data_IF_343055110134
#
_entry.id   IF_343055110134
#
_cell.length_a   1.000
_cell.length_b   1.000
_cell.length_c   1.000
_cell.angle_alpha   90.00
_cell.angle_beta   90.00
_cell.angle_gamma   90.00
#
_symmetry.space_group_name_H-M   'P 1'
#
loop_
_entity.id
_entity.type
_entity.pdbx_description
1 polymer ?
#
# COMPACT_ATOMS: atom_id res chain seq x y z
N UNK A 1 7.42 -1.06 21.52
CA UNK A 1 9.05 -0.37 21.52
C UNK A 1 8.79 -0.02 19.98
N UNK A 2 8.39 1.69 19.53
CA UNK A 2 8.56 2.37 18.67
C UNK A 2 9.23 2.46 17.16
N UNK A 3 8.33 1.80 16.23
CA UNK A 3 9.65 1.80 15.40
C UNK A 3 9.62 2.88 14.26
N UNK A 4 9.81 3.97 15.21
CA UNK A 4 10.05 5.26 14.62
C UNK A 4 11.76 5.15 14.60
N UNK A 5 12.60 5.72 13.65
CA UNK A 5 13.67 5.74 13.51
C UNK A 5 14.82 4.38 12.59
N UNK A 6 14.06 4.75 11.27
CA UNK A 6 15.55 3.68 10.53
C UNK A 6 15.98 4.63 9.22
N UNK A 7 15.07 5.83 9.19
CA UNK A 7 15.92 6.84 8.03
C UNK A 7 16.79 7.09 8.68
N UNK A 8 17.40 7.91 9.50
CA UNK A 8 17.76 8.90 10.04
C UNK A 8 19.49 8.24 10.33
N UNK A 9 19.76 6.46 10.12
CA UNK A 9 21.26 5.93 10.36
C UNK A 9 21.92 5.54 8.52
N UNK A 10 21.47 5.97 7.62
CA UNK A 10 22.16 6.26 6.38
C UNK A 10 22.84 7.55 6.02
N UNK A 11 22.98 8.43 7.30
CA UNK A 11 23.72 9.94 6.67
C UNK A 11 24.85 9.45 7.67
N UNK A 12 25.25 8.47 8.17
CA UNK A 12 26.76 8.68 9.04
C UNK A 12 27.72 8.41 8.10
N UNK A 13 28.16 8.49 7.07
CA UNK A 13 28.94 7.71 6.26
C UNK A 13 29.50 8.87 4.97
N UNK A 14 30.49 10.03 5.57
CA UNK A 14 31.21 10.43 4.80
C UNK A 14 30.53 10.73 2.97
N UNK A 15 29.64 11.59 2.83
CA UNK A 15 29.67 12.30 1.22
C UNK A 15 29.67 13.63 1.96
N UNK A 16 30.59 14.71 1.29
CA UNK A 16 30.36 15.82 1.40
C UNK A 16 28.91 16.60 1.29
N UNK A 17 28.63 17.29 2.17
CA UNK A 17 27.24 18.15 1.86
C UNK A 17 27.60 19.28 0.78
N UNK A 18 26.46 18.50 -0.09
CA UNK A 18 25.53 19.25 -1.34
C UNK A 18 24.53 19.58 -0.90
N UNK A 19 23.90 20.41 0.34
CA UNK A 19 22.43 20.92 0.24
C UNK A 19 21.99 21.82 -0.26
N UNK A 20 21.81 20.86 -1.67
CA UNK A 20 20.39 21.01 -2.61
C UNK A 20 19.20 20.41 -1.79
N UNK A 21 18.33 20.55 -1.30
CA UNK A 21 17.37 20.14 -0.35
C UNK A 21 16.61 19.07 -1.26
N UNK A 22 17.10 18.07 -1.73
CA UNK A 22 16.56 17.14 -2.42
C UNK A 22 14.99 16.67 -1.90
N UNK A 23 13.75 16.69 -2.41
CA UNK A 23 12.87 16.22 -2.50
C UNK A 23 12.80 14.56 -2.30
N UNK A 24 13.05 13.53 -1.50
CA UNK A 24 13.18 12.41 -1.88
C UNK A 24 12.06 11.66 -1.25
N UNK A 25 11.39 11.09 -1.77
CA UNK A 25 9.94 10.16 -1.77
C UNK A 25 10.42 9.20 -2.46
N UNK A 26 10.44 7.61 -1.84
CA UNK A 26 10.21 6.81 -2.84
C UNK A 26 8.59 6.72 -3.71
N UNK A 27 8.80 6.03 -4.14
CA UNK A 27 7.35 5.43 -5.35
C UNK A 27 6.53 5.06 -4.21
N UNK A 28 5.13 4.88 -4.46
CA UNK A 28 4.41 4.01 -3.30
C UNK A 28 4.30 2.26 -3.58
N UNK A 29 4.23 1.82 -2.62
CA UNK A 29 4.93 0.26 -2.17
C UNK A 29 4.41 -0.23 -1.12
N UNK A 30 3.65 -1.17 -1.15
CA UNK A 30 2.88 -1.80 -0.70
C UNK A 30 4.38 -2.37 1.25
N UNK A 31 5.69 -2.72 0.39
CA UNK A 31 6.37 -3.24 1.23
C UNK A 31 7.29 -1.65 2.45
N UNK A 32 7.01 -0.61 1.46
CA UNK A 32 7.65 0.38 2.40
C UNK A 32 6.44 1.20 3.11
N UNK A 33 5.18 1.24 2.51
CA UNK A 33 3.96 2.15 3.45
C UNK A 33 2.97 1.44 3.80
N UNK A 34 2.46 1.53 4.43
CA UNK A 34 1.38 0.63 5.30
C UNK A 34 -0.11 0.89 4.75
N UNK A 35 -0.33 1.72 4.05
CA UNK A 35 -1.48 1.96 3.42
C UNK A 35 -1.32 3.45 2.64
N UNK A 36 -2.06 3.45 1.97
CA UNK A 36 -2.07 4.42 0.76
C UNK A 36 -2.27 6.21 1.50
N UNK A 37 -2.81 5.63 2.75
CA UNK A 37 -2.94 7.06 3.58
C UNK A 37 -1.56 7.53 4.22
N UNK A 38 -0.98 6.85 4.69
CA UNK A 38 0.39 6.66 5.05
C UNK A 38 1.45 7.07 4.27
N UNK A 39 1.68 6.72 3.07
CA UNK A 39 2.31 7.41 1.98
C UNK A 39 1.61 8.81 1.67
N UNK A 40 0.75 8.83 1.39
CA UNK A 40 0.15 10.25 0.99
C UNK A 40 0.59 11.19 2.38
N UNK A 41 0.56 10.77 3.68
CA UNK A 41 0.63 11.77 4.86
C UNK A 41 2.57 11.97 5.07
N UNK A 42 3.00 11.11 4.67
CA UNK A 42 4.62 11.18 4.21
C UNK A 42 4.68 12.58 3.03
N UNK A 43 3.67 12.41 1.86
CA UNK A 43 4.26 12.97 0.80
C UNK A 43 4.01 14.38 1.01
N UNK A 44 2.97 14.86 1.74
CA UNK A 44 2.15 15.98 2.32
C UNK A 44 3.48 16.33 3.43
N UNK A 45 4.16 15.85 4.19
CA UNK A 45 5.21 16.29 5.00
C UNK A 45 6.05 16.46 4.31
N UNK A 46 6.46 16.10 3.56
CA UNK A 46 7.83 16.59 2.09
C UNK A 46 7.56 17.62 1.81
N UNK A 47 5.89 17.82 1.15
CA UNK A 47 5.74 19.18 0.70
C UNK A 47 5.80 20.29 1.21
N UNK A 48 5.92 19.90 3.06
CA UNK A 48 5.31 21.31 3.96
C UNK A 48 6.98 21.72 3.90
N UNK A 49 7.99 20.32 4.35
CA UNK A 49 9.05 20.89 4.26
C UNK A 49 9.61 21.66 3.56
N UNK A 50 9.53 21.21 2.30
CA UNK A 50 9.60 22.06 1.12
C UNK A 50 9.00 23.43 0.44
N UNK A 51 8.07 23.58 1.02
CA UNK A 51 6.89 24.60 0.42
C UNK A 51 6.21 24.57 -1.06
N UNK A 52 5.82 23.40 -0.39
CA UNK A 52 4.84 22.97 -1.88
C UNK A 52 3.39 23.23 -2.08
N UNK A 53 3.04 24.00 -2.56
CA UNK A 53 1.63 24.33 -2.71
C UNK A 53 0.53 22.84 -3.56
N UNK A 54 -0.60 23.11 -3.19
CA UNK A 54 -1.46 22.18 -4.12
C UNK A 54 -1.13 22.08 -5.59
N UNK A 55 -1.09 23.12 -6.26
CA UNK A 55 -0.82 22.65 -7.47
C UNK A 55 0.32 22.18 -8.08
N UNK A 56 1.69 22.39 -6.81
CA UNK A 56 2.73 21.63 -7.44
C UNK A 56 2.49 19.91 -6.89
N UNK A 57 1.64 19.64 -5.60
CA UNK A 57 1.14 18.75 -5.49
C UNK A 57 0.31 17.62 -6.64
N UNK A 58 -0.81 17.98 -7.16
CA UNK A 58 -1.23 17.90 -8.31
C UNK A 58 -0.29 17.13 -9.47
N UNK A 59 0.17 18.31 -9.56
CA UNK A 59 1.15 18.12 -11.17
C UNK A 59 2.51 16.92 -10.34
N UNK A 60 2.39 16.66 -9.45
CA UNK A 60 3.47 15.67 -8.68
C UNK A 60 3.58 14.61 -8.32
N UNK A 61 2.07 14.05 -7.54
CA UNK A 61 2.08 13.16 -7.08
C UNK A 61 2.09 11.56 -8.06
N UNK A 62 1.26 11.96 -9.08
CA UNK A 62 1.60 11.02 -10.41
C UNK A 62 2.97 10.08 -10.51
N UNK A 63 4.25 11.18 -10.52
CA UNK A 63 5.39 10.59 -10.21
C UNK A 63 5.99 9.63 -9.24
N UNK A 64 5.55 9.51 -8.32
CA UNK A 64 5.57 8.73 -7.03
C UNK A 64 4.47 7.30 -7.02
N UNK A 65 3.52 7.49 -7.86
CA UNK A 65 2.53 6.36 -8.58
C UNK A 65 2.83 5.49 -9.56
N UNK A 66 2.53 3.63 -9.49
CA UNK A 66 3.12 3.16 -10.34
C UNK A 66 1.86 1.85 -10.20
N UNK A 67 1.97 1.24 -11.65
CA UNK A 67 0.58 0.23 -11.53
C UNK A 67 -0.83 0.78 -12.20
N UNK A 68 -1.51 0.19 -10.97
CA UNK A 68 -3.27 0.71 -10.87
C UNK A 68 -3.12 1.95 -10.58
N UNK A 69 -2.21 2.57 -9.79
CA UNK A 69 -2.38 3.92 -8.51
C UNK A 69 -1.97 4.94 -9.98
N UNK A 70 -1.12 4.75 -11.09
CA UNK A 70 -1.21 5.88 -11.47
C UNK A 70 -2.07 6.01 -12.86
N UNK A 71 -2.81 4.68 -13.44
CA UNK A 71 -3.56 4.78 -14.14
C UNK A 71 -4.90 5.28 -14.04
N UNK A 72 -5.42 4.99 -12.43
CA UNK A 72 -6.55 5.33 -11.42
C UNK A 72 -6.15 7.16 -11.66
N UNK A 73 -5.33 7.29 -11.50
CA UNK A 73 -5.25 9.26 -11.42
C UNK A 73 -6.10 9.69 -12.57
N UNK A 74 -5.09 9.15 -13.94
CA UNK A 74 -5.31 9.55 -15.62
C UNK A 74 -6.93 9.26 -16.12
N UNK A 75 -7.30 8.20 -15.45
CA UNK A 75 -8.53 7.61 -16.19
C UNK A 75 -9.71 8.16 -15.39
N UNK A 76 -9.43 8.62 -14.40
CA UNK A 76 -10.29 10.01 -13.41
C UNK A 76 -9.79 11.31 -13.84
N UNK A 77 -9.55 11.48 -14.45
CA UNK A 77 -8.80 12.93 -14.43
C UNK A 77 -8.48 13.58 -13.39
N UNK A 78 -8.17 13.26 -12.62
CA UNK A 78 -7.70 13.56 -11.19
C UNK A 78 -6.96 15.34 -11.54
N UNK A 79 -5.97 15.24 -12.25
CA UNK A 79 -5.68 16.42 -12.14
C UNK A 79 -6.55 17.83 -12.57
N UNK A 80 -7.72 17.93 -12.25
CA UNK A 80 -8.89 19.18 -12.81
C UNK A 80 -9.49 19.01 -11.22
N UNK A 81 -9.30 18.14 -10.11
CA UNK A 81 -9.86 18.68 -9.04
C UNK A 81 -9.08 19.46 -7.95
N UNK A 82 -9.67 19.26 -7.05
CA UNK A 82 -8.25 19.94 -5.84
C UNK A 82 -7.69 18.94 -5.47
N UNK A 83 -6.65 19.01 -4.49
CA UNK A 83 -5.86 17.86 -4.21
C UNK A 83 -6.19 17.29 -2.78
N UNK A 84 -6.86 18.22 -2.31
CA UNK A 84 -7.99 17.59 -1.05
C UNK A 84 -8.47 16.52 -1.52
N UNK A 85 -9.79 17.07 -2.00
CA UNK A 85 -10.38 16.45 -2.88
C UNK A 85 -10.24 14.80 -3.38
N UNK A 86 -8.77 14.90 -4.22
CA UNK A 86 -8.23 13.54 -4.53
C UNK A 86 -7.50 12.72 -3.52
N UNK A 87 -6.88 13.46 -2.18
CA UNK A 87 -6.52 12.96 -1.29
C UNK A 87 -7.89 11.73 -0.93
N UNK A 88 -8.94 12.28 -0.68
CA UNK A 88 -9.81 12.07 -0.05
C UNK A 88 -10.16 10.35 -0.80
N UNK A 89 -10.54 10.62 -2.13
CA UNK A 89 -10.96 9.97 -2.70
C UNK A 89 -10.14 8.44 -3.50
N UNK A 90 -8.31 8.99 -2.93
CA UNK A 90 -7.56 8.09 -3.43
C UNK A 90 -7.11 6.71 -2.73
N UNK A 91 -7.73 7.19 -0.74
CA UNK A 91 -7.97 6.86 0.18
C UNK A 91 -8.96 5.52 0.28
N UNK A 92 -9.89 6.40 -0.36
CA UNK A 92 -11.40 5.63 -0.54
C UNK A 92 -11.33 4.61 -1.01
N UNK A 93 -10.58 4.95 -2.00
CA UNK A 93 -10.89 3.80 -3.02
C UNK A 93 -9.35 2.93 -2.80
N UNK A 94 -8.35 3.27 -2.78
CA UNK A 94 -6.99 1.85 -2.44
C UNK A 94 -7.06 1.79 -0.76
N UNK A 95 -7.10 2.53 0.24
CA UNK A 95 -7.22 1.69 1.27
C UNK A 95 -8.71 1.28 1.78
N UNK A 96 -9.83 1.32 1.70
CA UNK A 96 -10.95 0.78 1.55
C UNK A 96 -11.03 -0.73 0.61
N UNK A 97 -10.78 -0.54 -0.14
CA UNK A 97 -10.31 -2.02 -1.08
C UNK A 97 -9.47 -2.88 -0.25
N UNK A 98 -8.58 -2.02 0.37
CA UNK A 98 -7.16 -3.01 0.71
C UNK A 98 -7.79 -3.61 2.11
N UNK A 99 -8.96 -2.73 2.80
CA UNK A 99 -9.10 -3.49 3.97
C UNK A 99 -10.57 -4.61 3.55
N UNK A 100 -11.20 -4.24 2.43
CA UNK A 100 -11.89 -5.26 2.43
C UNK A 100 -11.39 -6.14 1.43
N UNK A 101 -10.65 -6.25 1.44
CA UNK A 101 -9.09 -7.49 0.37
C UNK A 101 -8.70 -8.32 1.83
N UNK A 102 -8.44 -7.88 2.78
CA UNK A 102 -7.87 -8.30 4.72
C UNK A 102 -9.16 -9.24 4.49
N UNK A 103 -10.15 -8.19 4.68
CA UNK A 103 -11.39 -9.12 5.55
C UNK A 103 -11.96 -10.41 4.45
N UNK A 104 -12.13 -9.94 3.18
CA UNK A 104 -11.51 -11.36 2.44
C UNK A 104 -10.80 -12.25 2.49
N UNK A 105 -9.78 -12.26 2.53
CA UNK A 105 -8.63 -13.27 3.17
C UNK A 105 -9.17 -13.83 4.64
N UNK A 106 -9.28 -12.85 5.28
CA UNK A 106 -9.41 -13.99 6.77
C UNK A 106 -10.43 -14.45 6.63
N UNK A 107 -11.87 -14.35 6.13
CA UNK A 107 -13.32 -14.76 5.93
C UNK A 107 -12.94 -15.80 5.15
N UNK A 108 -12.10 -16.10 3.79
CA UNK A 108 -11.89 -17.10 2.50
C UNK A 108 -11.91 -18.55 3.96
N UNK A 109 -12.77 -19.26 3.85
CA UNK A 109 -13.09 -20.56 4.23
C UNK A 109 -13.04 -21.33 3.28
N UNK A 110 -12.29 -22.93 3.07
CA UNK A 110 -13.03 -23.94 2.54
C UNK A 110 -14.20 -24.42 2.70
N UNK A 111 -15.04 -24.52 1.65
CA UNK A 111 -16.36 -25.17 1.76
C UNK A 111 -16.39 -26.25 1.44
N UNK A 112 -17.88 -27.40 2.14
CA UNK A 112 -17.56 -28.86 1.67
C UNK A 112 -17.67 -29.31 0.54
N UNK A 113 -18.21 -28.40 -0.35
CA UNK A 113 -18.11 -28.95 -2.00
C UNK A 113 -16.90 -27.69 -3.01
N UNK A 114 -16.24 -27.30 -2.54
CA UNK A 114 -15.20 -26.42 -2.98
C UNK A 114 -13.56 -27.17 -3.57
N UNK A 115 -13.41 -27.28 -4.54
CA UNK A 115 -11.80 -28.04 -4.94
C UNK A 115 -10.72 -27.15 -4.23
N UNK A 116 -10.13 -28.17 -3.79
CA UNK A 116 -8.88 -27.78 -2.48
C UNK A 116 -8.15 -26.64 -3.39
N UNK A 117 -7.96 -26.92 -4.75
CA UNK A 117 -6.60 -26.28 -5.07
C UNK A 117 -6.99 -24.88 -5.51
N UNK A 118 -8.17 -24.89 -5.71
CA UNK A 118 -9.24 -23.85 -6.35
C UNK A 118 -8.97 -22.99 -5.06
N UNK A 119 -9.36 -23.47 -3.64
CA UNK A 119 -9.27 -22.69 -2.41
C UNK A 119 -7.79 -22.01 -2.15
N UNK A 120 -7.02 -22.78 -2.20
CA UNK A 120 -5.42 -22.86 -1.97
C UNK A 120 -4.83 -21.70 -3.15
N UNK A 121 -5.09 -21.79 -4.52
CA UNK A 121 -5.30 -20.65 -5.60
C UNK A 121 -5.68 -19.16 -4.96
N UNK A 122 -6.62 -19.01 -4.88
CA UNK A 122 -7.58 -18.25 -4.57
C UNK A 122 -6.85 -17.27 -3.31
N UNK A 123 -6.68 -18.29 -2.42
CA UNK A 123 -6.23 -17.65 -0.80
C UNK A 123 -5.03 -16.71 -0.97
N UNK A 124 -4.08 -17.66 -1.64
CA UNK A 124 -2.83 -17.17 -2.30
C UNK A 124 -2.50 -16.06 -3.18
N UNK A 125 -3.75 -16.02 -3.90
CA UNK A 125 -4.12 -14.58 -4.92
C UNK A 125 -3.82 -13.48 -3.95
N UNK A 126 -5.13 -13.30 -3.03
CA UNK A 126 -5.62 -12.80 -2.20
C UNK A 126 -4.50 -11.80 -1.27
N UNK A 127 -3.62 -13.13 -0.66
CA UNK A 127 -2.26 -12.69 0.42
C UNK A 127 -1.10 -11.76 -0.85
N UNK A 128 -1.09 -12.37 -2.04
CA UNK A 128 -0.04 -11.96 -2.74
C UNK A 128 -0.61 -10.49 -3.21
N UNK A 129 -2.15 -10.39 -3.42
CA UNK A 129 -2.22 -9.08 -3.79
C UNK A 129 -2.11 -7.85 -2.58
N UNK A 130 -2.45 -8.78 -1.16
CA UNK A 130 -2.05 -7.75 -0.44
C UNK A 130 -0.87 -7.55 0.36
N UNK A 131 0.26 -7.93 -0.84
CA UNK A 131 1.91 -8.09 -0.35
C UNK A 131 2.04 -9.05 1.01
N UNK A 132 1.87 -10.01 1.78
CA UNK A 132 1.86 -10.71 2.78
C UNK A 132 3.02 -11.28 1.94
N UNK A 133 3.83 -11.73 3.54
CA UNK A 133 5.00 -12.86 2.88
C UNK A 133 4.19 -14.28 2.59
N UNK A 134 5.16 -15.14 2.18
CA UNK A 134 4.58 -16.43 2.37
C UNK A 134 4.45 -17.08 3.44
N UNK A 135 5.37 -17.04 4.51
CA UNK A 135 4.61 -17.28 5.91
C UNK A 135 3.83 -17.01 6.55
N UNK A 136 3.43 -15.99 6.48
CA UNK A 136 2.00 -15.38 7.09
C UNK A 136 0.78 -15.50 6.13
N UNK A 137 0.92 -16.22 4.85
CA UNK A 137 -0.12 -17.03 3.79
C UNK A 137 -0.12 -18.32 4.10
N UNK A 138 0.84 -18.97 4.51
CA UNK A 138 1.14 -20.18 4.88
C UNK A 138 0.61 -20.43 6.01
N UNK A 139 0.97 -19.72 7.69
CA UNK A 139 0.10 -19.71 8.64
C UNK A 139 -1.40 -19.90 8.62
N UNK A 140 -1.79 -18.60 7.64
CA UNK A 140 -3.39 -18.52 7.71
C UNK A 140 -3.77 -19.14 6.89
N UNK A 141 -3.22 -19.97 5.68
CA UNK A 141 -3.87 -21.28 5.18
C UNK A 141 -3.83 -22.69 6.61
N UNK A 142 -2.49 -22.20 7.35
CA UNK A 142 -3.06 -24.07 8.11
C UNK A 142 -3.84 -23.69 9.74
N UNK A 143 -4.48 -21.91 10.03
CA UNK A 143 -5.29 -22.00 10.80
C UNK A 143 -6.65 -22.08 10.33
N UNK A 144 -6.94 -22.41 9.04
CA UNK A 144 -8.38 -22.62 8.48
C UNK A 144 -8.64 -24.48 9.54
N UNK A 145 -9.39 -24.45 10.48
CA UNK A 145 -10.67 -25.63 11.13
C UNK A 145 -10.58 -26.35 9.53
N UNK A 146 -10.19 -27.30 9.61
CA UNK A 146 -10.69 -28.67 8.80
C UNK A 146 -11.69 -29.21 9.25
N UNK A 147 -12.89 -29.01 8.87
CA UNK A 147 -13.91 -29.88 9.46
C UNK A 147 -14.09 -31.25 8.44
N UNK A 148 -13.01 -32.42 8.53
CA UNK A 148 -13.09 -33.51 8.18
C UNK A 148 -14.07 -34.46 9.10
N UNK A 149 -15.21 -34.04 8.34
CA UNK A 149 -16.08 -35.33 8.78
C UNK A 149 -15.24 -36.81 8.08
N UNK A 150 -15.35 -37.48 9.62
CA UNK A 150 -14.77 -39.32 9.23
C UNK A 150 -16.20 -39.24 8.71
N UNK A 151 -15.43 -40.23 7.46
CA UNK A 151 -16.42 -41.17 6.35
C UNK A 151 -16.75 -42.45 7.21
#
# INVERSE_FOLDING_TARGET
>A
MDNHIQWKTILSAGVTKDTSEQFFLPEFDNTKFSSFKSFLDCFDQQCIEHQKDDQWKLKNLPKYLTGSYIKFWYDNQLFNNTYQENKELLIKVFDVTRQEEIQKFHNLKLEDNKNLISFFTEKLALGKRLNFDDSSIVEHLTLVQWNFKSF
#
